data_IF_027060086711
#
_entry.id   IF_027060086711
#
_cell.length_a   1.000
_cell.length_b   1.000
_cell.length_c   1.000
_cell.angle_alpha   90.00
_cell.angle_beta   90.00
_cell.angle_gamma   90.00
#
_symmetry.space_group_name_H-M   'P 1'
#
loop_
_entity.id
_entity.type
_entity.pdbx_description
1 polymer ?
#
# COMPACT_ATOMS: atom_id res chain seq x y z
N UNK A 1 -21.79 -21.23 3.23
CA UNK A 1 -21.19 -20.82 4.60
C UNK A 1 -20.61 -19.69 3.41
N UNK A 2 -20.85 -18.00 3.67
CA UNK A 2 -19.83 -17.31 3.00
C UNK A 2 -19.41 -17.34 4.03
N UNK A 3 -17.78 -16.83 3.27
CA UNK A 3 -16.89 -16.17 4.01
C UNK A 3 -16.44 -14.57 4.46
N UNK A 4 -15.77 -14.74 4.82
CA UNK A 4 -15.64 -13.49 5.83
C UNK A 4 -15.47 -12.43 4.57
N UNK A 5 -14.43 -13.20 3.57
CA UNK A 5 -13.95 -12.37 2.35
C UNK A 5 -15.21 -12.07 1.76
N UNK A 6 -15.86 -13.21 1.55
CA UNK A 6 -17.08 -12.58 0.37
C UNK A 6 -17.83 -11.45 1.36
N UNK A 7 -17.86 -11.13 2.19
CA UNK A 7 -18.62 -10.10 2.90
C UNK A 7 -17.73 -8.94 2.91
N UNK A 8 -16.72 -8.95 2.84
CA UNK A 8 -15.93 -8.05 2.30
C UNK A 8 -16.43 -7.53 0.77
N UNK A 9 -16.22 -8.56 0.37
CA UNK A 9 -16.18 -8.12 -1.56
C UNK A 9 -17.18 -7.29 -1.91
N UNK A 10 -18.66 -7.89 -0.96
CA UNK A 10 -19.72 -7.04 -1.59
C UNK A 10 -19.98 -5.83 -1.06
N UNK A 11 -19.42 -5.27 -0.18
CA UNK A 11 -18.93 -3.96 0.10
C UNK A 11 -17.99 -2.96 -0.81
N UNK A 12 -16.95 -3.89 -1.38
CA UNK A 12 -15.98 -3.11 -1.93
C UNK A 12 -16.70 -2.72 -3.49
N UNK A 13 -16.57 -2.00 -4.50
CA UNK A 13 -16.62 -1.78 -6.11
C UNK A 13 -16.07 -2.88 -6.63
N UNK A 14 -16.66 -3.59 -7.45
CA UNK A 14 -16.72 -4.34 -8.60
C UNK A 14 -14.95 -4.39 -8.91
N UNK A 15 -14.40 -5.63 -9.42
CA UNK A 15 -12.87 -5.36 -10.17
C UNK A 15 -11.84 -4.70 -9.34
N UNK A 16 -12.11 -3.95 -8.37
CA UNK A 16 -11.15 -2.92 -7.33
C UNK A 16 -10.03 -3.85 -7.09
N UNK A 17 -10.23 -5.45 -6.55
CA UNK A 17 -9.62 -6.68 -5.85
C UNK A 17 -9.11 -7.44 -6.44
N UNK A 18 -8.04 -7.66 -6.89
CA UNK A 18 -7.72 -8.80 -7.70
C UNK A 18 -7.29 -10.11 -7.06
N UNK A 19 -7.04 -9.78 -5.63
CA UNK A 19 -6.92 -10.80 -4.71
C UNK A 19 -7.05 -10.63 -3.42
N UNK A 20 -7.60 -11.31 -2.58
CA UNK A 20 -8.28 -11.30 -0.94
C UNK A 20 -8.04 -12.40 -0.48
N UNK A 21 -6.88 -12.02 0.34
CA UNK A 21 -6.55 -13.89 1.79
C UNK A 21 -6.60 -13.55 2.97
N UNK A 22 -6.25 -14.22 3.69
CA UNK A 22 -5.81 -14.32 4.91
C UNK A 22 -4.10 -14.02 5.20
N UNK A 23 -3.87 -13.75 5.61
CA UNK A 23 -2.48 -13.54 6.26
C UNK A 23 -1.92 -13.32 7.99
N UNK A 24 -1.94 -14.81 8.25
CA UNK A 24 -2.32 -14.84 9.62
C UNK A 24 -3.15 -14.23 10.52
N UNK A 25 -3.37 -12.95 10.91
CA UNK A 25 -4.53 -12.47 11.69
C UNK A 25 -5.15 -11.58 11.25
N UNK A 26 -4.13 -10.83 9.59
CA UNK A 26 -4.62 -9.90 8.62
C UNK A 26 -5.64 -10.00 7.38
N UNK A 27 -6.44 -9.81 7.06
CA UNK A 27 -7.44 -9.87 5.81
C UNK A 27 -6.13 -9.21 5.04
N UNK A 28 -6.03 -9.48 3.92
CA UNK A 28 -4.97 -8.86 2.79
C UNK A 28 -6.00 -8.50 1.56
N UNK A 29 -6.03 -7.99 0.78
CA UNK A 29 -6.60 -7.26 -0.17
C UNK A 29 -5.49 -6.57 -1.27
N UNK A 30 -5.02 -7.37 -2.23
CA UNK A 30 -4.83 -6.96 -3.21
C UNK A 30 -5.12 -6.20 -4.45
N UNK A 31 -4.72 -5.01 -4.76
CA UNK A 31 -5.27 -4.30 -5.89
C UNK A 31 -4.34 -4.11 -7.05
N UNK A 32 -4.47 -4.53 -7.86
CA UNK A 32 -3.54 -3.75 -9.64
C UNK A 32 -4.11 -2.73 -10.05
N UNK A 33 -5.19 -2.21 -9.91
CA UNK A 33 -4.99 -0.29 -9.19
C UNK A 33 -4.90 0.98 -8.72
N UNK A 34 -3.92 0.97 -9.18
CA UNK A 34 -3.20 2.18 -8.48
C UNK A 34 -3.64 3.53 -8.65
N UNK A 35 -4.74 3.68 -8.50
CA UNK A 35 -5.51 4.85 -8.43
C UNK A 35 -6.17 4.46 -7.25
N UNK A 36 -7.06 3.58 -7.15
CA UNK A 36 -7.75 3.01 -6.31
C UNK A 36 -6.79 2.84 -4.94
N UNK A 37 -5.78 2.14 -4.78
CA UNK A 37 -4.73 1.74 -3.97
C UNK A 37 -4.48 3.63 -3.13
N UNK A 38 -4.35 4.34 -4.06
CA UNK A 38 -4.02 5.79 -3.59
C UNK A 38 -5.47 6.66 -3.02
N UNK A 39 -6.31 6.20 -3.70
CA UNK A 39 -7.69 6.98 -3.08
C UNK A 39 -9.02 6.15 -3.08
N UNK A 40 -9.36 5.02 -2.35
CA UNK A 40 -9.69 4.11 -2.19
C UNK A 40 -11.46 4.40 -1.95
N UNK A 41 -11.88 5.81 -1.51
CA UNK A 41 -12.83 6.86 -1.20
C UNK A 41 -13.51 6.32 -0.85
N UNK A 42 -12.78 5.70 0.81
CA UNK A 42 -13.33 5.26 2.04
C UNK A 42 -14.18 3.96 2.06
N UNK A 43 -13.95 3.35 0.76
CA UNK A 43 -14.62 1.81 0.91
C UNK A 43 -13.84 0.79 1.79
N UNK A 44 -12.66 0.51 1.82
CA UNK A 44 -12.13 0.14 2.66
C UNK A 44 -12.40 0.01 4.25
N UNK A 45 -12.37 1.56 4.59
CA UNK A 45 -13.04 2.04 5.55
C UNK A 45 -14.73 1.70 6.11
N UNK A 46 -15.32 1.35 5.13
CA UNK A 46 -16.66 1.07 5.05
C UNK A 46 -16.59 -0.99 5.69
N UNK A 47 -16.02 -1.56 4.84
CA UNK A 47 -15.86 -2.92 4.59
C UNK A 47 -14.88 -3.21 6.31
N UNK A 48 -14.32 -2.27 6.94
CA UNK A 48 -13.84 -2.25 8.03
C UNK A 48 -15.15 -2.54 9.22
N UNK A 49 -16.43 -1.76 8.83
CA UNK A 49 -16.93 -1.16 9.87
C UNK A 49 -18.07 -2.29 10.10
N UNK A 50 -18.47 -2.75 8.85
CA UNK A 50 -19.10 -3.90 8.49
C UNK A 50 -18.40 -5.29 9.30
N UNK A 51 -17.35 -5.91 8.74
CA UNK A 51 -16.76 -6.86 9.72
C UNK A 51 -15.70 -7.13 10.54
N UNK A 52 -15.91 -5.72 11.10
CA UNK A 52 -14.68 -5.69 12.67
C UNK A 52 -13.79 -6.31 12.71
N UNK A 53 -13.08 -6.64 11.46
CA UNK A 53 -11.49 -6.82 11.81
C UNK A 53 -10.45 -6.22 10.83
N UNK A 54 -9.39 -6.15 11.12
CA UNK A 54 -8.08 -5.28 10.12
C UNK A 54 -8.40 -6.02 8.87
N UNK A 55 -8.14 -5.07 7.97
CA UNK A 55 -7.96 -5.09 6.40
C UNK A 55 -6.68 -4.43 6.24
N UNK A 56 -5.93 -5.01 5.28
CA UNK A 56 -4.88 -4.27 4.65
C UNK A 56 -4.88 -4.47 3.00
N UNK A 57 -4.98 -3.00 2.87
CA UNK A 57 -4.85 -2.90 0.91
C UNK A 57 -3.70 -2.89 0.89
N UNK A 58 -3.26 -3.56 -0.66
CA UNK A 58 -1.73 -4.08 -0.98
C UNK A 58 -1.52 -3.53 -2.24
N UNK A 59 -0.96 -2.70 -3.16
CA UNK A 59 -0.67 -2.95 -4.42
C UNK A 59 0.13 -4.44 -4.75
N UNK A 60 -0.93 -4.88 -5.81
CA UNK A 60 -0.04 -6.36 -6.25
C UNK A 60 0.90 -6.16 -6.69
N UNK A 61 1.97 -7.54 -6.31
CA UNK A 61 3.93 -7.22 -6.88
C UNK A 61 3.78 -7.16 -8.39
N UNK A 62 2.61 -7.81 -8.98
CA UNK A 62 2.92 -7.73 -10.45
C UNK A 62 2.94 -6.12 -11.22
N UNK A 63 2.61 -5.30 -10.18
CA UNK A 63 2.80 -3.58 -10.74
C UNK A 63 3.43 -2.84 -10.16
N UNK A 64 4.39 -3.68 -9.26
CA UNK A 64 5.58 -2.61 -8.75
C UNK A 64 6.47 -2.98 -9.45
N UNK A 65 7.93 -1.89 -9.14
CA UNK A 65 9.19 -1.46 -9.81
C UNK A 65 9.96 -2.70 -9.07
N UNK A 66 11.13 -3.37 -10.07
CA UNK A 66 11.80 -4.11 -9.35
C UNK A 66 12.88 -3.16 -7.92
N UNK A 67 13.46 -3.76 -7.56
CA UNK A 67 13.86 -3.12 -6.57
C UNK A 67 15.44 -2.74 -6.88
N UNK A 68 15.92 -3.06 -7.52
CA UNK A 68 17.07 -2.26 -8.57
C UNK A 68 16.75 -1.27 -9.55
N UNK A 69 15.79 -1.15 -9.80
CA UNK A 69 15.18 -0.05 -10.37
C UNK A 69 14.08 1.13 -9.47
N UNK A 70 13.91 0.61 -8.70
CA UNK A 70 12.84 2.08 -7.48
C UNK A 70 13.99 2.46 -6.73
N UNK A 71 15.14 1.82 -5.90
CA UNK A 71 16.04 2.82 -5.55
C UNK A 71 16.83 4.10 -5.71
N UNK A 72 17.20 4.14 -7.18
CA UNK A 72 17.91 5.09 -7.68
C UNK A 72 16.82 6.08 -8.10
N UNK A 73 15.11 5.71 -8.50
CA UNK A 73 14.04 6.26 -8.53
C UNK A 73 13.80 7.10 -7.11
N UNK A 74 13.86 6.39 -5.77
CA UNK A 74 13.51 6.79 -4.57
C UNK A 74 14.27 7.75 -4.35
N UNK A 75 15.86 7.48 -5.01
CA UNK A 75 16.67 8.67 -4.19
C UNK A 75 16.77 10.04 -5.02
N UNK A 76 16.47 9.84 -6.19
CA UNK A 76 16.27 11.20 -7.43
C UNK A 76 14.63 11.81 -7.09
N UNK A 77 13.79 11.70 -6.59
CA UNK A 77 12.57 11.89 -6.21
C UNK A 77 13.22 12.44 -4.79
N UNK A 78 13.47 12.38 -4.16
CA UNK A 78 13.70 12.42 -2.18
C UNK A 78 15.02 13.42 -2.83
N UNK A 79 14.79 14.60 -1.60
CA UNK A 79 16.14 15.72 -1.74
C UNK A 79 16.71 15.66 -0.98
N UNK A 80 18.13 15.53 -1.46
CA UNK A 80 19.10 15.39 -0.62
C UNK A 80 19.49 15.78 0.86
N UNK A 81 18.69 16.96 1.48
CA UNK A 81 18.81 17.82 2.86
C UNK A 81 18.21 16.90 3.31
N UNK A 82 16.91 15.72 2.85
CA UNK A 82 16.41 14.76 3.67
C UNK A 82 17.42 13.99 4.48
N UNK A 83 18.50 13.77 4.23
CA UNK A 83 19.67 12.77 4.29
C UNK A 83 19.21 11.38 4.67
N UNK A 84 18.49 10.97 3.52
CA UNK A 84 17.96 9.57 3.02
C UNK A 84 19.22 8.44 3.38
N UNK A 85 19.37 7.65 4.52
CA UNK A 85 20.02 6.88 4.98
C UNK A 85 19.67 5.40 3.63
N UNK A 86 19.20 4.17 4.91
CA UNK A 86 18.71 2.98 4.32
C UNK A 86 17.59 2.63 4.09
N UNK A 87 17.05 2.36 2.52
CA UNK A 87 16.18 1.78 1.53
C UNK A 87 16.06 0.05 1.93
N UNK A 88 14.96 -0.15 2.40
CA UNK A 88 14.42 -1.21 2.81
C UNK A 88 13.27 -1.71 2.02
N UNK A 89 13.51 -2.90 1.41
CA UNK A 89 12.22 -3.36 0.43
C UNK A 89 11.59 -4.29 1.11
N UNK A 90 10.25 -4.35 2.07
CA UNK A 90 9.28 -5.17 1.61
C UNK A 90 8.71 -6.13 0.80
N UNK A 91 9.45 -6.71 -0.16
CA UNK A 91 8.79 -7.62 -1.25
C UNK A 91 7.39 -8.17 -0.67
N UNK A 92 7.23 -8.93 0.33
CA UNK A 92 5.88 -9.91 0.82
C UNK A 92 4.63 -8.35 0.73
N UNK A 93 4.83 -7.02 1.19
CA UNK A 93 4.18 -6.37 1.56
C UNK A 93 3.83 -5.37 0.71
N UNK A 94 4.59 -5.63 -0.45
CA UNK A 94 4.49 -4.36 -1.69
C UNK A 94 4.74 -3.24 -0.74
N UNK A 95 5.85 -3.06 0.14
CA UNK A 95 6.30 -1.72 1.02
C UNK A 95 7.83 -1.73 0.48
N UNK A 96 7.88 0.10 0.71
CA UNK A 96 9.82 0.60 1.23
C UNK A 96 9.15 1.15 1.80
N UNK A 97 10.48 1.29 3.03
CA UNK A 97 10.94 1.50 4.08
C UNK A 97 11.83 2.58 3.87
N UNK A 98 11.70 3.55 4.12
CA UNK A 98 13.06 5.07 3.94
C UNK A 98 13.18 5.51 5.21
N UNK A 99 14.34 5.21 5.71
CA UNK A 99 15.19 5.94 6.74
C UNK A 99 15.54 6.97 6.71
N UNK A 100 15.32 8.20 7.18
CA UNK A 100 15.65 10.05 6.74
C UNK A 100 16.16 10.49 7.83
N UNK A 101 17.11 11.35 8.23
CA UNK A 101 17.54 12.43 9.24
C UNK A 101 16.67 13.31 9.19
N UNK A 102 15.42 13.85 8.23
CA UNK A 102 14.40 14.45 7.95
C UNK A 102 13.36 14.27 7.35
N UNK A 103 12.40 13.58 8.17
CA UNK A 103 10.94 12.59 7.20
C UNK A 103 10.15 13.77 6.91
N UNK A 104 10.07 14.80 7.48
CA UNK A 104 9.29 16.16 6.81
C UNK A 104 9.78 16.10 5.09
N UNK A 105 11.36 16.43 5.28
CA UNK A 105 11.97 16.91 3.77
C UNK A 105 11.71 15.82 3.11
N UNK A 106 11.51 14.47 3.07
CA UNK A 106 11.85 13.29 2.19
C UNK A 106 9.79 12.92 2.10
N UNK A 107 8.97 13.71 2.95
CA UNK A 107 7.78 13.94 2.42
C UNK A 107 6.82 14.45 1.12
N UNK A 108 7.74 16.00 1.76
CA UNK A 108 7.73 17.11 0.85
C UNK A 108 6.18 18.04 1.81
N UNK A 109 6.00 19.10 1.09
CA UNK A 109 4.99 19.61 1.54
C UNK A 109 3.56 18.67 0.88
N UNK A 110 2.89 18.87 1.92
CA UNK A 110 1.81 17.95 1.66
C UNK A 110 1.61 16.95 1.18
N UNK A 111 2.59 15.55 1.13
CA UNK A 111 2.70 14.68 0.82
C UNK A 111 3.47 14.59 -0.84
N UNK A 112 4.17 15.66 -1.46
CA UNK A 112 4.38 16.66 -2.66
C UNK A 112 5.13 14.70 -3.21
N UNK A 113 6.00 14.25 -2.18
CA UNK A 113 7.30 12.91 -2.76
C UNK A 113 6.66 11.54 -2.64
N UNK A 114 5.20 11.58 -2.32
CA UNK A 114 4.89 10.16 -1.30
C UNK A 114 4.09 9.59 -2.51
#
# INVERSE_FOLDING_TARGET
MTTIIDEILKVLPDGKISDAVFEAANIVLYTKDSDYFLDNQGSIKKAVDVVKKRIELRSDPSITQNQDEAEPTIRKILPEEAGVGNIIFDAQRSQVIIEAEKPGLAIGKQGSNL
#
